data_IF_330633403770
#
_entry.id   IF_330633403770
#
_cell.length_a   1.000
_cell.length_b   1.000
_cell.length_c   1.000
_cell.angle_alpha   90.00
_cell.angle_beta   90.00
_cell.angle_gamma   90.00
#
_symmetry.space_group_name_H-M   'P 1'
#
loop_
_entity.id
_entity.type
_entity.pdbx_description
1 polymer ?
#
# COMPACT_ATOMS: atom_id res chain seq x y z
N UNK A 1 50.44 80.97 -40.64
CA UNK A 1 50.00 79.81 -38.84
C UNK A 1 50.74 80.52 -37.73
N UNK A 2 51.99 81.09 -37.52
CA UNK A 2 52.26 81.18 -36.12
C UNK A 2 51.80 82.73 -35.78
N UNK A 3 50.82 83.83 -36.36
CA UNK A 3 50.62 84.71 -35.93
C UNK A 3 49.09 84.29 -34.92
N UNK A 4 48.25 83.44 -35.26
CA UNK A 4 47.39 83.04 -35.03
C UNK A 4 47.49 82.48 -34.13
N UNK A 5 48.68 81.69 -33.66
CA UNK A 5 48.83 80.71 -31.85
C UNK A 5 49.04 81.83 -30.59
N UNK A 6 49.71 82.71 -31.45
CA UNK A 6 50.52 84.37 -30.10
C UNK A 6 49.00 84.87 -29.77
N UNK A 7 48.13 85.13 -30.45
CA UNK A 7 46.84 85.97 -30.63
C UNK A 7 46.27 84.85 -29.95
N UNK A 8 46.16 83.80 -29.92
CA UNK A 8 45.00 83.34 -28.96
C UNK A 8 45.62 82.63 -27.87
N UNK A 9 47.06 82.52 -27.54
CA UNK A 9 48.01 82.78 -26.36
C UNK A 9 47.51 84.06 -25.50
N UNK A 10 47.98 85.12 -26.24
CA UNK A 10 47.75 86.61 -25.71
C UNK A 10 46.19 86.69 -24.95
N UNK A 11 45.44 86.41 -25.90
CA UNK A 11 43.63 86.39 -25.86
C UNK A 11 43.25 85.10 -24.68
N UNK A 12 43.88 84.29 -24.32
CA UNK A 12 43.62 83.51 -23.34
C UNK A 12 44.51 83.91 -22.12
N UNK A 13 45.21 84.92 -22.08
CA UNK A 13 45.98 85.54 -20.67
C UNK A 13 44.60 86.58 -20.30
N UNK A 14 44.53 87.15 -21.38
CA UNK A 14 43.39 88.52 -21.34
C UNK A 14 42.42 88.00 -20.70
N UNK A 15 41.82 86.87 -21.23
CA UNK A 15 40.72 86.26 -20.64
C UNK A 15 41.17 85.67 -19.38
N UNK A 16 41.91 85.20 -19.11
CA UNK A 16 42.15 84.69 -17.04
C UNK A 16 42.46 86.30 -15.76
N UNK A 17 42.67 87.13 -17.04
CA UNK A 17 43.00 88.04 -15.84
C UNK A 17 41.91 88.75 -15.74
N UNK A 18 40.55 88.75 -16.69
CA UNK A 18 39.57 89.31 -16.62
C UNK A 18 38.35 88.32 -15.57
N UNK A 19 38.65 87.18 -16.20
CA UNK A 19 38.14 86.21 -14.88
C UNK A 19 38.41 86.64 -13.59
N UNK A 20 39.86 86.63 -13.19
CA UNK A 20 40.29 86.77 -11.87
C UNK A 20 40.06 88.28 -11.66
N UNK A 21 39.99 89.20 -11.88
CA UNK A 21 39.38 90.65 -11.72
C UNK A 21 37.86 90.53 -11.15
N UNK A 22 36.82 89.54 -12.24
CA UNK A 22 35.41 89.33 -11.78
C UNK A 22 35.56 88.55 -10.35
N UNK A 23 36.36 87.58 -10.69
CA UNK A 23 36.50 87.32 -8.99
C UNK A 23 36.78 87.65 -8.02
N UNK A 24 37.87 88.69 -7.84
CA UNK A 24 38.34 89.57 -7.30
C UNK A 24 36.67 90.38 -6.58
N UNK A 25 36.08 90.92 -7.52
CA UNK A 25 35.37 91.57 -7.44
C UNK A 25 34.08 91.49 -6.81
N UNK A 26 33.70 89.85 -6.84
CA UNK A 26 32.58 89.15 -6.48
C UNK A 26 32.95 88.18 -4.94
N UNK A 27 33.72 88.03 -4.90
CA UNK A 27 34.39 87.20 -3.60
C UNK A 27 35.56 87.83 -2.90
N UNK A 28 36.18 89.08 -3.16
CA UNK A 28 37.53 89.78 -2.56
C UNK A 28 38.68 88.98 -2.64
N UNK A 29 38.49 87.98 -3.36
CA UNK A 29 40.10 86.40 -3.36
C UNK A 29 39.95 86.23 -4.96
N UNK A 30 41.00 85.71 -5.14
CA UNK A 30 41.10 84.98 -6.72
C UNK A 30 40.73 83.30 -5.52
N UNK A 31 39.74 82.61 -6.10
CA UNK A 31 39.41 80.79 -5.93
C UNK A 31 39.77 80.32 -6.56
N UNK A 32 40.58 78.94 -6.52
CA UNK A 32 40.50 78.06 -6.80
C UNK A 32 39.45 77.21 -6.87
N UNK A 33 39.25 77.89 -8.47
CA UNK A 33 37.80 76.54 -9.15
C UNK A 33 37.74 75.17 -9.04
N UNK A 34 39.16 74.95 -9.33
CA UNK A 34 39.70 73.12 -8.84
C UNK A 34 39.21 72.41 -7.55
N UNK A 35 40.07 73.62 -6.94
CA UNK A 35 39.85 72.72 -5.38
C UNK A 35 38.18 73.27 -4.88
N UNK A 36 37.87 73.51 -5.17
CA UNK A 36 36.60 74.44 -4.33
C UNK A 36 35.60 73.28 -5.22
N UNK A 37 35.65 72.86 -6.43
CA UNK A 37 34.78 71.63 -7.24
C UNK A 37 35.20 70.33 -6.64
N UNK A 38 36.04 70.20 -6.40
CA UNK A 38 36.91 68.81 -5.37
C UNK A 38 36.41 69.08 -3.97
N UNK A 39 36.34 69.70 -3.45
CA UNK A 39 36.05 70.08 -2.16
C UNK A 39 34.35 69.45 -1.96
N UNK A 40 33.41 70.13 -3.18
CA UNK A 40 31.99 70.14 -3.04
C UNK A 40 31.77 68.46 -3.71
N UNK A 41 32.52 68.13 -4.34
CA UNK A 41 32.48 66.46 -4.78
C UNK A 41 32.75 65.88 -3.46
N UNK A 42 33.84 65.61 -2.55
CA UNK A 42 34.37 65.71 -1.83
C UNK A 42 32.87 64.84 -0.64
N UNK A 43 32.03 66.70 -0.75
CA UNK A 43 31.07 66.28 0.28
C UNK A 43 29.87 65.48 -0.06
N UNK A 44 29.78 65.66 -1.40
CA UNK A 44 28.57 65.11 -2.28
C UNK A 44 28.77 63.36 -2.34
N UNK A 45 30.16 63.20 -2.17
CA UNK A 45 30.56 61.68 -2.09
C UNK A 45 30.33 61.29 -0.54
N UNK A 46 30.53 61.87 0.04
CA UNK A 46 30.35 61.88 1.49
C UNK A 46 29.15 61.61 1.98
N UNK A 47 27.96 62.34 1.89
CA UNK A 47 26.96 62.65 1.82
C UNK A 47 26.01 61.08 0.90
N UNK A 48 26.37 61.15 -0.21
CA UNK A 48 26.23 59.78 -0.66
C UNK A 48 26.42 58.31 0.15
N UNK A 49 27.66 58.21 0.25
CA UNK A 49 27.95 57.46 1.45
C UNK A 49 26.94 56.85 2.72
N UNK A 50 26.96 58.27 3.34
CA UNK A 50 26.08 58.26 4.61
C UNK A 50 24.99 57.87 4.25
N UNK A 51 23.69 57.96 3.19
CA UNK A 51 23.02 58.23 3.16
C UNK A 51 22.67 56.42 2.45
N UNK A 52 23.82 55.98 1.32
CA UNK A 52 24.27 54.46 1.31
C UNK A 52 23.62 53.58 2.40
N UNK A 53 24.58 54.21 3.39
CA UNK A 53 24.89 53.02 4.89
C UNK A 53 23.59 52.99 5.58
N UNK A 54 23.13 54.30 5.41
CA UNK A 54 21.60 54.06 6.37
C UNK A 54 20.41 53.21 5.49
N UNK A 55 20.88 53.59 4.30
CA UNK A 55 19.37 52.56 3.20
C UNK A 55 19.93 51.21 3.16
N UNK A 56 21.24 50.09 3.59
CA UNK A 56 21.98 49.54 3.25
C UNK A 56 21.21 48.41 4.75
N UNK A 57 21.80 50.03 6.08
CA UNK A 57 20.92 49.20 7.53
C UNK A 57 19.69 48.85 7.55
N UNK A 58 18.49 49.64 7.33
CA UNK A 58 17.64 49.57 6.77
C UNK A 58 16.58 48.42 5.99
N UNK A 59 17.24 47.66 4.97
CA UNK A 59 17.58 46.75 4.46
C UNK A 59 17.64 45.54 5.24
N UNK A 60 18.95 45.82 5.90
CA UNK A 60 19.09 44.56 6.29
C UNK A 60 18.39 44.86 7.52
N UNK A 61 17.75 45.34 8.62
CA UNK A 61 16.67 45.28 9.62
C UNK A 61 15.34 44.60 9.16
N UNK A 62 14.67 44.75 7.70
CA UNK A 62 13.74 44.19 7.34
C UNK A 62 14.35 43.16 6.77
N UNK A 63 15.12 42.66 6.29
CA UNK A 63 15.67 41.04 6.08
C UNK A 63 15.82 40.28 7.29
N UNK A 64 16.27 40.96 8.44
CA UNK A 64 16.01 40.23 9.79
C UNK A 64 14.78 39.94 10.22
N UNK A 65 13.42 41.07 9.92
CA UNK A 65 12.05 40.96 10.50
C UNK A 65 11.91 39.87 9.54
N UNK A 66 11.88 39.89 8.14
CA UNK A 66 11.16 38.61 7.11
C UNK A 66 11.70 37.49 7.58
N UNK A 67 12.86 37.04 8.56
CA UNK A 67 13.83 36.03 8.94
C UNK A 67 12.90 35.88 10.11
N UNK A 68 12.83 36.48 10.55
CA UNK A 68 12.23 36.08 12.21
C UNK A 68 10.48 35.65 11.78
N UNK A 69 9.49 36.70 11.13
CA UNK A 69 8.64 36.19 10.36
C UNK A 69 8.79 34.83 10.01
N UNK A 70 9.77 34.57 8.91
CA UNK A 70 9.32 33.15 8.34
C UNK A 70 9.55 32.13 9.33
N UNK A 71 10.50 32.06 10.16
CA UNK A 71 10.89 31.08 11.39
C UNK A 71 9.19 30.87 12.12
N UNK A 72 8.44 31.85 12.39
CA UNK A 72 7.60 31.79 13.38
C UNK A 72 6.49 31.30 12.74
N UNK A 73 6.39 31.56 11.28
CA UNK A 73 5.43 30.67 10.63
C UNK A 73 5.88 29.12 10.47
N UNK A 74 6.94 29.05 9.79
CA UNK A 74 7.58 27.83 10.35
C UNK A 74 7.12 26.76 11.00
N UNK A 75 7.59 27.72 12.97
CA UNK A 75 7.28 26.84 13.77
C UNK A 75 5.71 26.34 14.27
N UNK A 76 5.33 27.70 13.76
CA UNK A 76 3.41 27.46 13.25
C UNK A 76 3.49 26.24 12.47
N UNK A 77 3.32 26.18 11.40
CA UNK A 77 3.29 25.29 10.46
C UNK A 77 4.06 23.86 11.18
N UNK A 78 4.82 23.45 11.86
CA UNK A 78 5.60 22.57 12.42
C UNK A 78 4.12 21.75 13.73
N UNK A 79 3.46 23.00 14.74
CA UNK A 79 2.23 22.74 15.13
C UNK A 79 1.49 22.17 14.75
N UNK A 80 0.84 23.10 13.88
CA UNK A 80 -0.60 21.88 12.84
C UNK A 80 -0.11 20.81 12.58
N UNK A 81 0.95 20.56 12.16
CA UNK A 81 1.16 19.34 11.11
C UNK A 81 1.21 18.02 12.63
N UNK A 82 1.67 18.18 14.01
CA UNK A 82 1.83 17.57 14.88
C UNK A 82 0.57 17.10 15.14
N UNK A 83 -0.46 18.25 15.39
CA UNK A 83 -1.38 18.50 15.90
C UNK A 83 -2.43 17.40 14.90
N UNK A 84 -2.82 17.96 13.53
CA UNK A 84 -3.20 16.81 12.39
C UNK A 84 -2.24 15.54 12.43
N UNK A 85 -1.47 15.24 12.98
CA UNK A 85 -1.14 13.81 13.04
C UNK A 85 -1.22 13.16 14.24
N UNK A 86 -1.47 13.70 15.60
CA UNK A 86 -2.08 13.12 16.50
C UNK A 86 -3.71 13.14 16.49
N UNK A 87 -4.49 14.15 16.01
CA UNK A 87 -6.01 13.64 15.04
C UNK A 87 -5.50 12.67 14.73
N UNK A 88 -5.27 12.37 14.08
CA UNK A 88 -5.25 11.11 12.74
C UNK A 88 -5.01 10.02 13.46
N UNK A 89 -4.02 9.92 14.36
CA UNK A 89 -3.52 8.66 15.17
C UNK A 89 -5.15 8.15 16.06
N UNK A 90 -5.54 9.36 16.37
CA UNK A 90 -6.56 9.32 17.58
C UNK A 90 -7.58 8.46 16.67
N UNK A 91 -8.15 8.79 15.43
CA UNK A 91 -8.97 8.41 14.46
C UNK A 91 -8.67 7.27 14.27
N UNK A 92 -7.16 6.59 13.45
CA UNK A 92 -7.21 5.21 13.76
C UNK A 92 -7.53 4.42 14.52
N UNK A 93 -7.31 5.00 15.53
CA UNK A 93 -7.10 3.91 16.56
C UNK A 93 -8.81 3.49 17.07
N UNK A 94 -9.85 5.08 17.11
CA UNK A 94 -11.44 5.02 17.48
C UNK A 94 -11.70 4.09 15.76
N UNK A 95 -11.17 3.96 14.40
CA UNK A 95 -11.59 3.11 13.73
C UNK A 95 -11.51 1.83 13.94
N UNK A 96 -10.47 1.21 14.60
CA UNK A 96 -9.76 -0.10 14.95
C UNK A 96 -11.20 -0.63 15.65
N UNK A 97 -11.43 0.33 17.18
CA UNK A 97 -12.45 0.29 18.02
C UNK A 97 -13.58 0.23 17.44
N UNK A 98 -14.32 0.87 16.26
CA UNK A 98 -15.17 0.54 15.88
C UNK A 98 -15.64 -0.35 15.11
N UNK A 99 -14.52 -1.14 14.42
CA UNK A 99 -14.28 -1.77 13.75
C UNK A 99 -14.96 -3.46 14.28
N UNK A 100 -13.83 -3.09 15.92
CA UNK A 100 -13.86 -4.56 16.77
C UNK A 100 -15.02 -4.65 17.35
N UNK A 101 -15.97 -3.55 17.47
CA UNK A 101 -17.56 -3.36 17.92
C UNK A 101 -18.27 -3.74 16.95
N UNK A 102 -18.07 -3.41 15.54
CA UNK A 102 -19.28 -3.81 14.27
C UNK A 102 -19.31 -5.54 14.63
N UNK A 103 -17.51 -5.92 15.07
CA UNK A 103 -17.56 -7.79 14.42
C UNK A 103 -17.75 -8.45 15.99
N UNK A 104 -17.82 -7.65 16.85
CA UNK A 104 -18.60 -8.52 18.28
C UNK A 104 -20.22 -8.69 18.10
N UNK A 105 -20.74 -7.15 18.09
CA UNK A 105 -22.46 -7.32 17.72
C UNK A 105 -22.77 -8.37 16.65
N UNK A 106 -21.66 -8.65 15.20
CA UNK A 106 -21.87 -9.68 14.37
C UNK A 106 -22.04 -10.98 14.93
N UNK A 107 -20.89 -10.94 15.79
CA UNK A 107 -20.87 -12.28 16.52
C UNK A 107 -22.12 -12.83 17.95
N UNK A 108 -22.64 -11.55 17.92
CA UNK A 108 -23.79 -11.87 19.22
C UNK A 108 -24.93 -12.46 18.47
N UNK A 109 -25.22 -11.37 17.86
CA UNK A 109 -26.19 -11.59 16.10
C UNK A 109 -26.12 -13.18 15.98
N UNK A 110 -25.09 -14.01 15.49
CA UNK A 110 -24.95 -15.31 15.34
C UNK A 110 -25.57 -16.30 16.36
N UNK A 111 -24.82 -16.09 17.67
CA UNK A 111 -25.55 -16.66 18.76
C UNK A 111 -26.60 -16.52 19.16
N UNK A 112 -27.22 -15.50 19.44
CA UNK A 112 -28.77 -14.92 19.55
C UNK A 112 -29.82 -16.27 18.24
N UNK A 113 -29.06 -16.16 17.14
CA UNK A 113 -29.95 -16.99 16.02
C UNK A 113 -29.68 -18.47 16.67
N UNK A 114 -28.56 -18.78 16.66
CA UNK A 114 -28.30 -20.16 17.62
C UNK A 114 -29.11 -20.56 18.61
N UNK A 115 -29.54 -19.96 19.46
CA UNK A 115 -30.14 -19.77 20.25
C UNK A 115 -31.47 -19.83 20.47
N UNK A 116 -32.09 -19.00 19.67
CA UNK A 116 -33.06 -18.81 18.55
C UNK A 116 -33.41 -20.29 18.31
N UNK A 117 -33.02 -20.86 17.26
CA UNK A 117 -32.65 -22.36 16.95
C UNK A 117 -33.66 -23.33 17.79
N UNK A 118 -34.99 -24.00 17.82
CA UNK A 118 -35.36 -25.22 18.35
C UNK A 118 -34.60 -25.88 18.65
N UNK A 119 -34.07 -26.62 19.58
CA UNK A 119 -33.30 -27.91 19.89
C UNK A 119 -33.06 -29.09 18.46
N UNK A 120 -32.79 -29.51 18.20
CA UNK A 120 -32.81 -30.41 17.64
C UNK A 120 -33.41 -31.52 17.48
N UNK A 121 -34.99 -31.24 17.05
CA UNK A 121 -35.34 -32.67 17.43
C UNK A 121 -35.56 -34.24 16.98
N UNK A 122 -34.60 -34.84 18.31
CA UNK A 122 -34.55 -36.33 18.22
C UNK A 122 -35.32 -37.41 18.11
N UNK A 123 -36.51 -36.70 17.31
CA UNK A 123 -37.65 -37.81 17.03
C UNK A 123 -37.49 -38.71 16.17
N UNK A 124 -36.51 -38.52 15.06
CA UNK A 124 -36.48 -39.07 14.09
C UNK A 124 -35.34 -40.10 14.91
N UNK A 125 -34.55 -39.88 15.52
CA UNK A 125 -33.47 -40.70 15.66
C UNK A 125 -34.09 -41.76 17.08
N UNK A 126 -34.85 -41.49 17.61
CA UNK A 126 -35.55 -41.92 18.86
C UNK A 126 -36.34 -43.04 17.76
N UNK A 127 -36.82 -42.51 16.82
CA UNK A 127 -38.10 -43.64 15.93
C UNK A 127 -36.89 -45.08 15.82
N UNK A 128 -35.90 -43.80 14.84
CA UNK A 128 -34.93 -45.12 14.41
C UNK A 128 -34.66 -46.27 15.55
N UNK A 129 -33.96 -45.95 17.01
CA UNK A 129 -33.68 -46.22 17.76
C UNK A 129 -34.80 -47.21 18.46
N UNK A 130 -36.06 -47.09 18.62
CA UNK A 130 -37.18 -48.03 18.87
C UNK A 130 -37.42 -49.09 17.46
N UNK A 131 -37.03 -48.83 16.32
CA UNK A 131 -37.40 -50.10 15.78
C UNK A 131 -36.22 -51.08 15.12
N UNK A 132 -35.19 -50.31 15.57
CA UNK A 132 -33.95 -51.33 16.02
C UNK A 132 -34.10 -51.91 16.81
N UNK A 133 -34.58 -51.55 18.35
CA UNK A 133 -34.91 -52.25 19.74
C UNK A 133 -35.92 -53.37 19.32
N UNK A 134 -37.29 -53.10 18.48
CA UNK A 134 -37.88 -54.48 17.64
C UNK A 134 -37.86 -55.31 17.29
N UNK A 135 -36.38 -55.02 16.47
CA UNK A 135 -36.03 -55.96 15.23
C UNK A 135 -34.75 -57.24 16.41
N UNK A 136 -34.01 -56.28 17.29
CA UNK A 136 -33.23 -56.97 17.95
C UNK A 136 -34.31 -57.64 19.30
N UNK A 137 -35.49 -57.34 19.76
CA UNK A 137 -36.49 -58.31 20.28
C UNK A 137 -36.71 -59.18 19.78
N UNK A 138 -37.21 -59.21 18.15
CA UNK A 138 -37.60 -60.66 17.30
C UNK A 138 -36.59 -61.34 17.39
N UNK A 139 -35.27 -60.89 17.03
CA UNK A 139 -34.05 -61.47 16.66
C UNK A 139 -33.77 -62.60 18.00
N UNK A 140 -33.53 -62.07 19.61
CA UNK A 140 -33.46 -62.48 20.52
C UNK A 140 -34.78 -63.65 20.64
N UNK A 141 -36.02 -63.44 20.48
CA UNK A 141 -36.94 -64.20 20.13
C UNK A 141 -36.94 -65.75 19.79
N UNK A 142 -36.23 -65.25 18.00
CA UNK A 142 -35.77 -66.24 17.08
C UNK A 142 -34.64 -67.06 17.67
N UNK A 143 -33.71 -66.94 18.25
CA UNK A 143 -32.59 -67.27 19.13
C UNK A 143 -32.98 -68.06 20.17
N UNK A 144 -33.85 -67.40 20.79
CA UNK A 144 -34.23 -68.58 22.18
C UNK A 144 -35.26 -69.39 21.77
N UNK A 145 -36.07 -69.54 20.41
CA UNK A 145 -36.85 -70.97 19.92
C UNK A 145 -36.06 -71.85 19.24
N UNK A 146 -34.75 -71.47 18.93
CA UNK A 146 -33.87 -72.14 18.33
C UNK A 146 -32.77 -72.95 19.13
N UNK A 147 -32.84 -72.17 19.96
CA UNK A 147 -32.02 -72.91 21.71
C UNK A 147 -32.79 -73.97 21.78
N UNK A 148 -34.24 -73.79 22.35
CA UNK A 148 -35.16 -74.37 22.94
C UNK A 148 -35.07 -75.86 21.86
N UNK A 149 -35.41 -75.62 20.40
CA UNK A 149 -35.41 -76.39 19.74
C UNK A 149 -33.92 -77.52 19.66
N UNK A 150 -32.85 -77.21 19.46
CA UNK A 150 -31.32 -77.43 19.79
C UNK A 150 -31.36 -78.00 20.80
N UNK A 151 -31.96 -77.36 21.67
CA UNK A 151 -31.86 -77.94 23.56
C UNK A 151 -32.60 -79.73 23.50
N UNK A 152 -34.34 -79.99 22.76
CA UNK A 152 -34.70 -80.67 22.75
C UNK A 152 -33.74 -81.74 22.17
N UNK A 153 -33.24 -81.45 21.06
CA UNK A 153 -32.27 -82.01 19.55
C UNK A 153 -31.31 -82.81 20.56
N UNK A 154 -30.87 -82.21 21.87
CA UNK A 154 -29.21 -82.26 22.35
C UNK A 154 -30.30 -83.51 23.33
N UNK A 155 -31.35 -83.61 23.84
CA UNK A 155 -32.01 -84.14 24.92
C UNK A 155 -31.67 -86.18 25.02
N UNK A 156 -31.63 -86.60 23.27
CA UNK A 156 -31.92 -87.75 22.94
C UNK A 156 -30.46 -88.45 23.09
N UNK A 157 -29.74 -87.16 22.64
CA UNK A 157 -28.22 -87.92 22.50
C UNK A 157 -27.68 -87.92 23.63
N UNK A 158 -27.83 -87.07 24.45
CA UNK A 158 -27.23 -87.14 25.97
C UNK A 158 -27.92 -88.17 26.84
N UNK A 159 -29.00 -88.91 26.69
CA UNK A 159 -29.66 -89.97 26.68
C UNK A 159 -28.52 -91.33 25.81
N UNK A 160 -28.27 -91.23 24.83
CA UNK A 160 -27.69 -92.48 24.19
C UNK A 160 -26.08 -91.93 24.55
N UNK A 161 -25.53 -90.53 25.52
CA UNK A 161 -24.36 -91.06 25.25
C UNK A 161 -24.19 -91.37 26.83
N UNK A 162 -25.20 -91.25 27.39
CA UNK A 162 -25.71 -91.81 28.94
C UNK A 162 -25.38 -93.48 29.03
N UNK A 163 -26.35 -94.19 27.80
CA UNK A 163 -26.56 -95.38 27.79
C UNK A 163 -24.91 -95.85 27.24
N UNK A 164 -24.75 -95.44 26.11
CA UNK A 164 -23.53 -95.65 26.09
C UNK A 164 -22.21 -95.72 26.96
N UNK A 165 -22.14 -94.75 27.53
CA UNK A 165 -21.16 -94.86 29.22
C UNK A 165 -21.72 -95.77 30.23
N UNK A 166 -22.78 -96.43 30.04
CA UNK A 166 -23.25 -97.71 31.40
C UNK A 166 -22.84 -98.49 30.39
N UNK A 167 -22.70 -98.89 29.13
CA UNK A 167 -22.24 -99.67 28.45
C UNK A 167 -20.69 -100.54 28.19
N UNK A 168 -19.84 -98.71 28.15
CA UNK A 168 -18.65 -99.08 28.79
C UNK A 168 -18.20 -99.48 29.77
N UNK A 169 -18.80 -98.92 30.87
CA UNK A 169 -18.99 -99.17 32.38
C UNK A 169 -19.29 -100.72 32.58
N UNK A 170 -20.06 -101.54 32.04
CA UNK A 170 -20.35 -102.37 31.77
C UNK A 170 -18.68 -103.52 31.38
N UNK A 171 -18.61 -102.93 30.35
CA UNK A 171 -17.67 -103.75 29.27
C UNK A 171 -16.58 -103.75 30.51
N UNK A 172 -15.99 -102.62 30.82
CA UNK A 172 -15.29 -102.52 31.86
C UNK A 172 -15.37 -102.73 32.97
N UNK A 173 -16.34 -103.60 33.37
CA UNK A 173 -16.39 -104.61 34.36
C UNK A 173 -15.92 -106.11 34.17
N UNK A 174 -16.47 -106.28 32.51
CA UNK A 174 -16.07 -107.40 32.31
C UNK A 174 -14.67 -107.79 32.18
N UNK A 175 -13.60 -106.63 31.74
CA UNK A 175 -12.56 -106.49 31.40
C UNK A 175 -11.48 -106.04 32.41
N UNK A 176 -10.54 -106.93 33.34
CA UNK A 176 -9.52 -106.08 33.53
C UNK A 176 -8.93 -107.51 34.28
N UNK A 177 -7.61 -107.30 34.64
CA UNK A 177 -6.79 -106.21 34.78
C UNK A 177 -5.83 -105.88 33.66
N UNK A 178 -5.07 -105.10 33.43
CA UNK A 178 -3.24 -104.46 33.27
C UNK A 178 -2.72 -103.11 33.27
N UNK A 179 -2.71 -102.30 33.41
CA UNK A 179 -1.58 -101.28 33.59
C UNK A 179 -2.04 -100.23 32.82
N UNK A 180 -1.74 -98.64 32.36
CA UNK A 180 -0.57 -97.97 33.67
C UNK A 180 -0.68 -96.87 32.26
N UNK A 181 0.03 -95.70 33.48
CA UNK A 181 0.77 -94.46 33.00
C UNK A 181 -0.17 -93.24 32.21
N UNK A 182 -0.33 -92.27 32.51
CA UNK A 182 -0.07 -91.03 31.99
C UNK A 182 -0.89 -90.66 31.06
N UNK A 183 -0.39 -89.01 30.85
CA UNK A 183 -0.63 -87.98 31.44
C UNK A 183 -1.05 -86.93 30.94
N UNK A 184 -1.24 -85.84 31.51
CA UNK A 184 -2.49 -84.33 30.80
C UNK A 184 -1.32 -83.69 29.68
N UNK A 185 -1.97 -83.40 28.82
CA UNK A 185 -1.55 -82.59 27.57
C UNK A 185 -2.58 -80.93 27.61
N UNK A 186 -1.74 -80.26 28.09
CA UNK A 186 -2.56 -78.85 28.25
C UNK A 186 -1.40 -77.75 27.34
N UNK A 187 -2.52 -77.66 25.87
CA UNK A 187 -1.98 -77.05 24.81
C UNK A 187 -2.27 -75.19 24.96
N UNK A 188 -0.92 -74.75 24.99
CA UNK A 188 -0.80 -73.43 24.94
C UNK A 188 -1.07 -72.57 23.55
N UNK A 189 -1.73 -71.40 24.33
CA UNK A 189 -1.85 -70.18 22.83
C UNK A 189 -1.14 -69.31 23.02
N UNK A 190 -0.45 -68.10 22.26
CA UNK A 190 0.10 -67.03 22.65
C UNK A 190 -0.72 -66.04 22.09
N UNK A 191 -0.23 -64.61 22.39
CA UNK A 191 -1.35 -63.70 22.76
C UNK A 191 -1.58 -63.02 21.71
N UNK A 192 -2.69 -61.95 21.85
CA UNK A 192 -2.44 -60.27 20.82
C UNK A 192 -1.76 -59.01 21.61
N UNK A 193 -0.92 -58.56 20.97
CA UNK A 193 -0.09 -57.37 21.28
C UNK A 193 -0.98 -56.30 21.40
N UNK A 194 -1.03 -55.35 22.06
CA UNK A 194 -1.48 -53.98 22.57
C UNK A 194 -0.84 -52.97 21.32
N UNK A 195 -1.06 -52.34 20.62
CA UNK A 195 -0.49 -50.92 20.32
C UNK A 195 -1.01 -49.67 20.56
N UNK A 196 -0.03 -49.06 20.99
CA UNK A 196 -0.10 -47.60 21.71
C UNK A 196 -0.49 -46.60 20.65
N UNK A 197 -0.70 -46.04 20.59
CA UNK A 197 -1.15 -44.45 19.42
C UNK A 197 0.09 -43.54 19.81
N UNK A 198 1.13 -43.18 18.79
CA UNK A 198 2.02 -41.42 18.95
C UNK A 198 1.80 -40.53 19.30
N UNK A 199 2.08 -39.52 20.17
CA UNK A 199 2.30 -38.26 20.27
C UNK A 199 1.43 -37.27 19.50
N UNK A 200 0.42 -36.76 19.99
CA UNK A 200 -0.05 -35.55 18.96
C UNK A 200 0.63 -33.95 19.45
N UNK A 201 1.23 -33.73 18.89
CA UNK A 201 2.23 -32.43 18.83
C UNK A 201 0.77 -31.00 19.01
N UNK A 202 1.93 -29.79 20.05
CA UNK A 202 1.34 -29.00 20.21
C UNK A 202 1.88 -27.77 19.10
N UNK A 203 0.75 -26.70 19.41
CA UNK A 203 1.26 -25.48 18.79
C UNK A 203 -0.18 -25.05 17.95
N UNK A 204 0.02 -23.47 17.58
CA UNK A 204 -0.75 -22.58 16.37
C UNK A 204 -2.00 -22.32 16.25
N UNK A 205 -2.82 -21.90 17.52
CA UNK A 205 -3.93 -21.12 17.48
C UNK A 205 -3.78 -19.38 16.29
N UNK A 206 -2.85 -19.35 16.14
CA UNK A 206 -2.57 -17.70 15.93
C UNK A 206 -2.20 -17.32 14.45
N UNK A 207 -2.16 -18.71 13.45
CA UNK A 207 -2.05 -18.56 11.96
C UNK A 207 -3.88 -18.30 11.44
N UNK A 208 -5.05 -18.58 11.68
CA UNK A 208 -6.06 -18.85 11.26
C UNK A 208 -6.88 -17.61 11.20
N UNK A 209 -6.34 -16.34 11.88
CA UNK A 209 -7.02 -14.93 11.48
C UNK A 209 -6.81 -13.85 10.80
N UNK A 210 -5.86 -14.63 9.85
CA UNK A 210 -4.96 -13.78 8.45
C UNK A 210 -6.00 -13.52 7.17
N UNK A 211 -6.26 -15.14 7.39
CA UNK A 211 -6.50 -15.51 5.60
C UNK A 211 -8.53 -14.94 5.17
N UNK A 212 -8.87 -14.25 6.48
CA UNK A 212 -10.24 -13.88 6.18
C UNK A 212 -11.05 -12.78 5.79
N UNK A 213 -10.65 -12.45 5.24
CA UNK A 213 -11.28 -11.23 4.14
C UNK A 213 -11.87 -11.38 2.97
N UNK A 214 -13.08 -11.14 2.44
CA UNK A 214 -13.48 -11.38 0.84
C UNK A 214 -13.18 -10.34 0.23
N UNK A 215 -12.58 -10.91 -1.30
CA UNK A 215 -12.09 -10.22 -2.26
C UNK A 215 -13.18 -9.44 -2.92
N UNK A 216 -13.24 -7.92 -2.66
CA UNK A 216 -14.36 -7.48 -3.09
C UNK A 216 -13.97 -5.90 -2.39
N UNK A 217 -13.46 -5.30 -3.06
CA UNK A 217 -12.62 -3.69 -3.67
C UNK A 217 -11.56 -3.27 -3.52
N UNK A 218 -10.85 -4.00 -4.49
CA UNK A 218 -9.63 -3.95 -5.34
C UNK A 218 -9.75 -2.80 -6.57
N UNK A 219 -10.41 -1.50 -6.46
CA UNK A 219 -9.49 -0.61 -7.43
C UNK A 219 -8.15 -0.66 -6.76
N UNK A 220 -7.71 -0.57 -8.18
CA UNK A 220 -6.25 -0.94 -7.72
C UNK A 220 -5.44 0.47 -7.31
N UNK A 221 -5.04 0.93 -6.07
CA UNK A 221 -4.36 2.05 -5.64
C UNK A 221 -3.11 1.71 -5.89
N UNK A 222 -2.30 3.03 -6.40
CA UNK A 222 -0.80 2.77 -6.61
C UNK A 222 0.16 1.70 -5.79
N UNK A 223 -0.57 1.69 -4.85
CA UNK A 223 0.02 1.42 -3.66
C UNK A 223 -0.05 -0.21 -3.60
N UNK A 224 -0.87 -1.07 -3.98
CA UNK A 224 -0.67 -2.09 -3.99
C UNK A 224 -0.08 -2.75 -5.38
N UNK A 225 -0.04 -2.25 -6.39
CA UNK A 225 1.05 -2.51 -7.32
C UNK A 225 3.01 -2.29 -7.20
N UNK A 226 2.95 -1.22 -6.17
CA UNK A 226 4.35 -1.05 -5.60
C UNK A 226 4.38 -2.31 -4.88
N UNK A 227 4.12 -2.84 -3.84
CA UNK A 227 3.83 -3.59 -2.96
C UNK A 227 4.11 -5.04 -3.53
N UNK A 228 3.54 -5.58 -4.92
CA UNK A 228 3.38 -6.47 -5.56
C UNK A 228 4.58 -6.85 -6.83
N UNK A 229 5.45 -5.80 -7.18
CA UNK A 229 6.40 -5.66 -7.63
C UNK A 229 7.71 -5.76 -6.81
N UNK A 230 7.93 -4.94 -5.55
CA UNK A 230 8.54 -5.07 -4.85
C UNK A 230 9.07 -6.25 -4.06
N UNK A 231 7.51 -7.32 -4.10
CA UNK A 231 7.84 -8.49 -3.47
C UNK A 231 8.05 -9.49 -4.48
N UNK A 232 7.72 -9.39 -5.52
CA UNK A 232 8.28 -10.19 -6.77
C UNK A 232 9.74 -10.16 -6.91
N UNK A 233 10.14 -8.52 -6.88
CA UNK A 233 11.80 -9.01 -7.06
C UNK A 233 12.50 -9.29 -5.88
N UNK A 234 12.06 -8.98 -4.33
CA UNK A 234 12.23 -9.48 -3.25
C UNK A 234 11.98 -11.42 -3.08
N UNK A 235 10.96 -11.91 -3.60
CA UNK A 235 11.07 -13.49 -3.53
C UNK A 235 11.67 -14.01 -4.85
N UNK A 236 12.02 -13.48 -6.08
CA UNK A 236 12.78 -13.99 -6.71
C UNK A 236 14.32 -13.90 -6.38
N UNK A 237 14.57 -12.88 -5.69
CA UNK A 237 15.96 -12.79 -4.77
C UNK A 237 16.27 -13.93 -3.93
N UNK A 238 15.08 -14.24 -2.69
CA UNK A 238 15.29 -14.90 -2.05
C UNK A 238 15.29 -16.53 -2.64
N UNK A 239 14.23 -16.80 -3.25
CA UNK A 239 13.91 -17.96 -4.04
C UNK A 239 15.29 -17.96 -4.66
N UNK A 240 16.21 -17.30 -5.29
CA UNK A 240 17.67 -17.87 -5.93
C UNK A 240 19.10 -17.87 -5.37
N UNK A 241 18.71 -17.14 -3.83
CA UNK A 241 19.88 -17.37 -3.14
C UNK A 241 19.69 -18.14 -1.89
N UNK A 242 18.44 -18.75 -1.79
CA UNK A 242 17.94 -19.44 -0.70
C UNK A 242 16.86 -20.64 -0.74
N UNK A 243 16.71 -20.56 -2.27
CA UNK A 243 15.50 -21.81 -2.43
C UNK A 243 15.65 -23.56 -2.33
N UNK A 244 16.98 -23.48 -1.92
CA UNK A 244 17.65 -24.83 -1.95
C UNK A 244 17.46 -25.33 -0.70
N UNK A 245 17.56 -24.10 0.41
CA UNK A 245 17.77 -24.49 1.98
C UNK A 245 16.54 -23.87 2.83
N UNK A 246 15.78 -23.35 2.00
CA UNK A 246 14.87 -22.93 3.05
C UNK A 246 13.26 -22.88 2.45
N UNK A 247 12.41 -23.20 3.63
CA UNK A 247 11.14 -23.91 2.97
C UNK A 247 10.13 -22.17 2.34
N UNK A 248 9.38 -22.28 1.38
CA UNK A 248 8.73 -21.82 0.89
C UNK A 248 8.00 -20.71 1.40
N UNK A 249 7.39 -21.45 2.49
CA UNK A 249 6.44 -20.53 3.55
C UNK A 249 6.92 -19.51 4.45
N UNK A 250 8.68 -19.82 4.65
CA UNK A 250 9.44 -19.20 5.31
C UNK A 250 10.00 -18.21 4.62
N UNK A 251 10.30 -17.91 3.31
CA UNK A 251 10.87 -17.05 2.32
C UNK A 251 9.69 -16.19 2.07
N UNK A 252 8.03 -16.87 2.10
CA UNK A 252 7.12 -15.48 1.97
C UNK A 252 6.91 -15.06 2.63
N UNK A 253 7.16 -15.48 4.05
CA UNK A 253 7.21 -14.41 5.29
C UNK A 253 7.91 -13.41 5.54
N UNK A 254 9.50 -13.92 5.35
CA UNK A 254 10.32 -12.77 4.83
C UNK A 254 10.43 -11.72 3.49
N UNK A 255 9.75 -11.97 2.93
CA UNK A 255 9.42 -11.43 1.14
C UNK A 255 8.22 -10.39 1.88
N UNK A 256 7.31 -10.79 2.40
CA UNK A 256 6.19 -9.56 2.88
C UNK A 256 6.72 -8.58 4.01
N UNK A 257 7.96 -9.10 5.01
CA UNK A 257 8.05 -7.87 5.55
C UNK A 257 9.11 -7.09 5.21
N UNK A 258 10.20 -7.89 4.42
CA UNK A 258 10.87 -6.75 3.51
C UNK A 258 9.90 -5.77 2.46
N UNK A 259 9.10 -6.20 1.87
CA UNK A 259 8.18 -5.80 0.92
C UNK A 259 7.64 -4.58 1.80
N UNK A 260 6.90 -4.78 2.75
CA UNK A 260 6.51 -3.83 3.69
C UNK A 260 7.04 -2.45 4.25
N UNK A 261 8.42 -2.92 4.36
CA UNK A 261 10.04 -2.23 4.69
C UNK A 261 10.18 -1.12 3.62
N UNK A 262 10.74 -1.82 2.91
CA UNK A 262 11.08 -1.19 1.30
C UNK A 262 9.95 -0.57 0.43
N UNK A 263 8.59 -0.71 0.83
CA UNK A 263 7.93 -0.03 0.46
C UNK A 263 7.57 1.44 1.07
N UNK A 264 7.68 1.18 2.49
CA UNK A 264 7.81 2.26 3.40
C UNK A 264 8.82 3.53 3.28
N UNK A 265 10.25 3.13 2.37
CA UNK A 265 10.84 3.82 2.70
C UNK A 265 10.67 4.20 1.56
N UNK A 266 10.53 3.76 0.45
CA UNK A 266 10.78 4.29 -0.90
C UNK A 266 9.22 5.50 -0.83
N UNK A 267 8.38 4.85 -0.06
CA UNK A 267 6.95 6.42 0.01
C UNK A 267 7.62 7.75 0.95
N UNK A 268 8.70 7.12 1.97
CA UNK A 268 8.95 8.86 2.89
C UNK A 268 10.49 9.31 2.41
N UNK A 269 10.86 8.45 1.84
CA UNK A 269 12.69 9.13 1.48
C UNK A 269 12.87 9.62 -0.13
N UNK A 270 12.89 10.91 -0.24
CA UNK A 270 13.44 11.25 -1.83
C UNK A 270 14.73 10.46 -2.20
N UNK A 271 14.89 10.74 -3.37
CA UNK A 271 15.55 9.13 -4.15
C UNK A 271 17.26 9.96 -3.80
N UNK A 272 17.13 11.18 -3.49
CA UNK A 272 18.41 11.91 -3.74
C UNK A 272 19.09 12.03 -2.11
N UNK A 273 18.60 11.16 -1.11
CA UNK A 273 19.19 10.58 -0.07
C UNK A 273 19.36 8.98 0.14
N UNK A 274 18.85 8.49 -0.67
CA UNK A 274 19.13 7.45 -0.99
C UNK A 274 20.30 6.82 -1.10
N UNK A 275 22.01 7.37 -1.75
CA UNK A 275 22.74 6.72 -1.33
C UNK A 275 23.52 6.99 0.45
N UNK A 276 22.87 7.98 1.32
CA UNK A 276 23.38 7.71 2.17
C UNK A 276 22.55 7.16 3.35
N UNK A 277 21.20 6.40 3.20
CA UNK A 277 20.61 5.40 3.72
C UNK A 277 20.98 4.19 3.19
N UNK A 278 21.30 4.02 2.01
CA UNK A 278 21.97 2.26 1.82
C UNK A 278 22.48 1.69 2.48
N UNK A 279 23.29 1.98 3.74
CA UNK A 279 24.10 1.22 4.69
C UNK A 279 23.44 0.76 5.58
N UNK A 280 22.05 1.91 6.61
CA UNK A 280 21.09 1.71 7.12
C UNK A 280 20.41 0.69 6.82
N UNK A 281 19.83 0.79 5.38
CA UNK A 281 18.53 0.03 4.59
C UNK A 281 19.40 -1.22 4.85
N UNK A 282 20.88 -1.95 4.31
CA UNK A 282 21.15 -3.05 4.31
C UNK A 282 20.90 -4.00 5.48
N UNK A 283 21.87 -2.71 6.50
CA UNK A 283 21.61 -3.23 8.01
C UNK A 283 20.63 -3.94 8.98
N UNK A 284 19.09 -3.22 8.05
CA UNK A 284 17.94 -3.42 8.82
C UNK A 284 17.48 -4.69 7.51
N UNK A 285 18.11 -4.77 6.60
CA UNK A 285 17.75 -6.11 5.56
C UNK A 285 18.13 -7.33 6.50
N UNK A 286 19.89 -7.19 6.96
CA UNK A 286 20.31 -8.50 7.40
C UNK A 286 19.24 -8.48 8.57
N UNK A 287 18.48 -8.00 9.27
CA UNK A 287 17.56 -7.93 10.48
C UNK A 287 16.63 -9.25 10.33
N UNK A 288 15.69 -9.01 9.00
CA UNK A 288 15.09 -9.69 9.01
C UNK A 288 15.36 -11.35 8.73
N UNK A 289 16.61 -11.61 8.42
CA UNK A 289 17.04 -13.13 7.74
C UNK A 289 17.93 -13.14 9.45
N UNK A 290 17.61 -14.60 9.45
CA UNK A 290 18.70 -15.31 10.71
C UNK A 290 20.21 -15.40 10.29
N UNK A 291 21.13 -15.26 11.11
CA UNK A 291 22.56 -15.01 10.88
C UNK A 291 23.25 -16.06 9.97
N UNK A 292 22.71 -17.13 10.35
CA UNK A 292 22.69 -18.86 9.71
C UNK A 292 22.87 -18.95 8.27
N UNK A 293 22.09 -17.40 7.41
CA UNK A 293 21.21 -17.79 6.45
C UNK A 293 22.19 -16.73 5.44
N UNK A 294 22.47 -15.80 6.67
CA UNK A 294 22.98 -14.43 5.91
C UNK A 294 24.72 -14.81 5.51
N UNK A 295 25.13 -16.01 6.02
CA UNK A 295 26.67 -16.42 5.37
C UNK A 295 26.45 -16.81 3.47
N UNK A 296 25.25 -16.84 3.33
CA UNK A 296 25.01 -17.51 1.82
C UNK A 296 24.53 -16.47 0.93
N UNK A 297 24.42 -14.92 1.59
CA UNK A 297 24.18 -14.17 0.71
C UNK A 297 25.01 -12.97 0.55
N UNK A 298 25.99 -13.00 -0.50
CA UNK A 298 26.92 -11.57 -0.78
C UNK A 298 26.31 -10.39 -0.38
N UNK A 299 27.06 -9.44 0.22
CA UNK A 299 26.67 -8.34 0.47
C UNK A 299 26.12 -7.17 -0.34
N UNK A 300 27.27 -7.06 -1.70
CA UNK A 300 27.47 -6.71 -2.70
C UNK A 300 25.78 -6.93 -3.35
N UNK A 301 25.18 -8.29 -3.56
CA UNK A 301 23.85 -8.85 -3.89
C UNK A 301 22.94 -8.01 -3.47
N UNK A 302 22.91 -8.19 -2.10
CA UNK A 302 21.74 -7.14 -1.73
C UNK A 302 21.79 -5.16 -1.70
N UNK A 303 23.22 -4.79 -2.03
CA UNK A 303 23.12 -3.64 -2.63
C UNK A 303 22.98 -3.29 -4.29
N UNK A 304 22.61 -4.66 -4.88
CA UNK A 304 22.32 -4.61 -6.49
C UNK A 304 20.67 -4.56 -6.42
N UNK A 305 20.58 -5.64 -5.42
CA UNK A 305 18.80 -6.01 -5.17
C UNK A 305 18.36 -4.44 -4.93
N UNK A 306 18.49 -3.65 -3.61
CA UNK A 306 18.18 -2.78 -3.10
C UNK A 306 18.65 -1.05 -4.11
N UNK A 307 19.46 -1.07 -4.95
CA UNK A 307 19.86 -0.46 -5.88
C UNK A 307 19.09 -0.77 -7.35
N UNK A 308 18.50 -1.71 -7.52
CA UNK A 308 17.60 -2.45 -8.39
C UNK A 308 16.49 -1.55 -8.23
N UNK A 309 15.62 -1.88 -7.16
CA UNK A 309 14.51 -1.18 -6.29
C UNK A 309 14.95 0.05 -6.71
N UNK A 310 15.59 0.68 -5.98
CA UNK A 310 15.86 1.78 -6.11
C UNK A 310 15.74 2.37 -7.04
N UNK A 311 16.27 1.98 -8.18
CA UNK A 311 16.90 2.31 -10.15
C UNK A 311 15.19 2.59 -10.55
N UNK A 312 14.71 1.10 -10.50
CA UNK A 312 13.25 0.84 -11.06
C UNK A 312 12.58 1.68 -10.47
N UNK A 313 12.39 2.54 -9.33
CA UNK A 313 11.44 3.25 -8.91
C UNK A 313 12.26 4.80 -9.20
N UNK A 314 13.31 5.23 -9.80
CA UNK A 314 14.02 6.36 -9.64
C UNK A 314 13.94 7.08 -10.81
N UNK A 315 13.55 6.36 -11.71
CA UNK A 315 12.30 7.42 -12.73
C UNK A 315 10.77 6.71 -12.14
N UNK A 316 10.70 8.17 -11.28
CA UNK A 316 9.70 8.15 -10.57
C UNK A 316 8.30 7.38 -11.86
N UNK A 317 7.69 6.21 -11.48
CA UNK A 317 6.27 5.94 -12.13
C UNK A 317 6.12 6.79 -13.70
N UNK A 318 7.23 6.18 -14.90
CA UNK A 318 6.89 6.00 -16.05
C UNK A 318 5.85 4.99 -15.87
N UNK A 319 4.75 5.05 -15.39
CA UNK A 319 3.65 4.47 -16.03
C UNK A 319 3.31 5.43 -17.23
N UNK A 320 3.46 4.70 -18.16
CA UNK A 320 3.67 5.47 -19.91
C UNK A 320 1.99 5.90 -19.43
N UNK A 321 1.92 6.89 -18.92
CA UNK A 321 0.58 8.01 -19.23
C UNK A 321 0.45 7.89 -20.09
N UNK A 322 0.59 7.99 -21.38
CA UNK A 322 0.00 7.80 -22.69
C UNK A 322 -0.82 6.54 -22.82
N UNK A 323 -0.40 5.39 -22.42
CA UNK A 323 -1.24 4.21 -22.43
C UNK A 323 -2.38 4.35 -21.60
N UNK A 324 -2.49 4.66 -20.31
CA UNK A 324 -3.10 5.20 -19.28
C UNK A 324 -4.44 5.58 -20.40
N UNK A 325 -3.81 7.30 -20.46
CA UNK A 325 -4.61 8.39 -21.00
C UNK A 325 -5.47 8.15 -22.38
N UNK A 326 -4.70 6.84 -23.01
CA UNK A 326 -5.04 5.85 -24.65
C UNK A 326 -6.43 5.17 -23.87
N UNK A 327 -6.31 4.24 -22.98
CA UNK A 327 -7.02 3.98 -22.96
C UNK A 327 -8.37 4.53 -21.96
N UNK A 328 -8.34 5.22 -20.96
CA UNK A 328 -9.17 6.27 -20.83
C UNK A 328 -10.04 6.89 -21.54
N UNK A 329 -9.17 7.63 -22.87
CA UNK A 329 -9.73 7.93 -24.22
C UNK A 329 -10.59 6.80 -25.21
N UNK A 330 -10.30 6.15 -25.52
CA UNK A 330 -10.87 4.51 -25.68
C UNK A 330 -12.21 4.09 -25.18
N UNK A 331 -12.21 3.84 -23.87
CA UNK A 331 -13.33 3.63 -22.67
C UNK A 331 -14.53 4.96 -22.59
N UNK A 332 -13.97 5.97 -22.45
CA UNK A 332 -15.19 7.04 -22.83
C UNK A 332 -15.54 7.16 -24.26
N UNK A 333 -15.11 6.56 -25.60
CA UNK A 333 -15.77 6.86 -26.57
C UNK A 333 -16.40 5.62 -26.96
N UNK A 334 -16.26 4.42 -26.07
CA UNK A 334 -16.74 3.26 -25.99
C UNK A 334 -18.30 3.67 -25.23
N UNK A 335 -18.46 4.18 -23.61
CA UNK A 335 -19.32 4.19 -23.09
C UNK A 335 -20.53 5.47 -23.64
N UNK A 336 -19.89 6.58 -24.29
CA UNK A 336 -20.87 7.51 -24.91
C UNK A 336 -21.01 7.55 -26.31
N UNK A 337 -22.09 7.03 -26.44
CA UNK A 337 -22.46 7.13 -27.95
C UNK A 337 -22.86 8.75 -29.04
N UNK A 338 -22.35 8.44 -30.06
CA UNK A 338 -22.26 9.94 -30.90
C UNK A 338 -23.84 10.55 -31.12
N UNK A 339 -24.86 9.80 -30.82
CA UNK A 339 -26.63 9.90 -31.11
C UNK A 339 -26.69 10.65 -29.76
N UNK A 340 -26.22 10.87 -28.72
CA UNK A 340 -26.47 11.79 -27.10
C UNK A 340 -26.85 13.12 -27.95
N UNK A 341 -26.99 13.78 -27.33
CA UNK A 341 -27.36 15.24 -27.00
C UNK A 341 -26.13 16.02 -26.12
N UNK A 342 -25.34 16.52 -26.41
CA UNK A 342 -24.04 17.39 -25.80
C UNK A 342 -23.40 16.55 -25.81
N UNK A 343 -22.77 15.77 -26.90
CA UNK A 343 -22.14 14.74 -27.14
C UNK A 343 -20.40 14.85 -26.70
N UNK A 344 -20.15 16.13 -27.40
CA UNK A 344 -18.14 16.83 -27.29
C UNK A 344 -18.91 17.06 -25.24
N UNK A 345 -19.16 17.66 -24.86
CA UNK A 345 -19.53 17.44 -23.43
C UNK A 345 -19.42 16.57 -22.86
N UNK A 346 -20.78 15.55 -22.72
CA UNK A 346 -20.60 14.36 -22.40
C UNK A 346 -19.19 13.77 -22.22
N UNK A 347 -18.58 13.17 -23.60
CA UNK A 347 -17.07 12.79 -23.29
C UNK A 347 -16.28 13.74 -22.73
N UNK A 348 -16.05 14.82 -22.42
CA UNK A 348 -14.59 15.32 -21.90
C UNK A 348 -15.35 15.65 -20.26
N UNK A 349 -16.58 15.61 -20.30
CA UNK A 349 -16.71 15.40 -18.68
C UNK A 349 -16.39 13.84 -18.17
N UNK A 350 -16.86 12.97 -18.79
CA UNK A 350 -16.57 11.70 -18.52
C UNK A 350 -14.85 11.01 -18.78
N UNK A 351 -13.90 11.64 -19.88
CA UNK A 351 -12.59 11.50 -19.30
C UNK A 351 -12.02 12.31 -18.42
N UNK A 352 -12.32 13.46 -18.13
CA UNK A 352 -11.95 14.26 -17.02
C UNK A 352 -12.13 13.88 -15.43
N UNK A 353 -13.74 12.61 -15.55
CA UNK A 353 -13.74 12.60 -14.30
C UNK A 353 -12.70 10.81 -14.44
N UNK A 354 -12.75 9.93 -15.36
CA UNK A 354 -12.25 8.68 -15.26
C UNK A 354 -10.14 9.06 -15.20
N UNK A 355 -9.91 10.53 -15.72
CA UNK A 355 -8.68 11.37 -15.52
C UNK A 355 -8.10 11.32 -13.73
N UNK A 356 -9.08 12.21 -13.24
CA UNK A 356 -9.23 12.78 -12.16
C UNK A 356 -9.37 11.46 -11.09
N UNK A 357 -10.08 10.23 -11.21
CA UNK A 357 -10.10 9.17 -10.79
C UNK A 357 -8.79 7.96 -10.89
N UNK A 358 -7.92 8.28 -11.71
CA UNK A 358 -6.54 7.29 -12.03
C UNK A 358 -5.87 8.24 -11.78
N UNK A 359 -5.37 9.69 -12.36
CA UNK A 359 -3.89 10.37 -12.51
C UNK A 359 -4.01 11.44 -11.02
N UNK A 360 -2.93 11.33 -10.73
CA UNK A 360 -2.88 13.14 -9.86
C UNK A 360 -3.01 14.17 -10.62
N UNK A 361 -2.82 14.82 -9.58
CA UNK A 361 -4.08 16.43 -10.03
C UNK A 361 -2.60 17.06 -10.72
N UNK A 362 -1.68 17.22 -10.36
CA UNK A 362 -0.38 17.89 -11.00
C UNK A 362 -0.04 17.09 -12.55
N UNK A 363 -0.58 15.70 -12.59
CA UNK A 363 -0.22 14.89 -13.57
C UNK A 363 -1.17 15.69 -15.07
N UNK A 364 -2.37 15.90 -14.47
CA UNK A 364 -3.51 16.39 -15.33
C UNK A 364 -3.20 17.98 -16.57
N UNK A 365 -1.97 18.73 -15.61
CA UNK A 365 -1.97 19.89 -16.14
C UNK A 365 -0.93 20.14 -16.78
N UNK A 366 -0.26 18.84 -17.07
CA UNK A 366 0.94 18.98 -18.19
C UNK A 366 0.46 19.14 -19.40
N UNK A 367 1.37 19.96 -20.02
CA UNK A 367 0.64 20.52 -21.60
C UNK A 367 0.97 19.01 -22.82
N UNK A 368 1.53 18.20 -22.36
CA UNK A 368 1.94 16.93 -23.31
C UNK A 368 0.20 15.87 -22.84
N UNK A 369 -0.11 15.66 -21.46
CA UNK A 369 -1.13 15.49 -21.02
C UNK A 369 -2.39 15.68 -21.95
N UNK A 370 -2.43 17.18 -22.09
CA UNK A 370 -3.74 18.12 -22.68
C UNK A 370 -4.04 17.90 -24.04
N UNK A 371 -2.36 17.82 -24.67
CA UNK A 371 -2.35 17.74 -26.42
C UNK A 371 -2.76 15.79 -26.87
N UNK A 372 -2.18 15.34 -25.81
CA UNK A 372 -2.76 13.44 -25.75
C UNK A 372 -3.72 13.45 -26.18
N UNK A 373 -4.32 13.74 -24.85
CA UNK A 373 -5.91 13.80 -25.04
C UNK A 373 -7.18 14.45 -26.06
N UNK A 374 -6.62 15.31 -26.30
CA UNK A 374 -7.00 16.35 -27.60
C UNK A 374 -6.58 15.66 -28.68
N UNK A 375 -5.72 14.74 -28.95
CA UNK A 375 -5.66 14.33 -30.22
C UNK A 375 -5.82 12.89 -30.47
N UNK A 376 -6.51 12.44 -29.18
CA UNK A 376 -7.56 10.96 -28.99
C UNK A 376 -8.66 11.66 -29.39
N UNK A 377 -9.35 13.01 -29.18
CA UNK A 377 -10.73 13.34 -29.32
C UNK A 377 -10.93 14.04 -31.00
N UNK A 378 -10.05 14.55 -31.16
CA UNK A 378 -10.13 15.34 -32.65
C UNK A 378 -10.31 14.48 -34.09
N UNK A 379 -10.06 13.11 -34.02
CA UNK A 379 -11.02 12.79 -35.25
C UNK A 379 -11.82 12.17 -35.23
N UNK A 380 -12.92 12.18 -34.50
CA UNK A 380 -13.66 11.41 -34.07
C UNK A 380 -14.78 12.42 -34.30
N UNK A 381 -16.14 11.85 -35.08
CA UNK A 381 -17.10 12.03 -35.95
C UNK A 381 -18.14 12.60 -34.91
N UNK A 382 -18.53 13.72 -34.75
CA UNK A 382 -19.86 14.47 -33.52
C UNK A 382 -19.07 15.52 -32.74
N UNK A 383 -17.95 15.69 -32.56
CA UNK A 383 -17.09 16.13 -32.18
C UNK A 383 -17.49 18.01 -32.31
N UNK A 384 -18.13 18.96 -31.06
CA UNK A 384 -17.93 20.09 -31.40
C UNK A 384 -17.45 20.99 -30.36
N UNK A 385 -16.30 21.55 -30.99
CA UNK A 385 -15.40 21.83 -29.47
C UNK A 385 -16.22 23.41 -28.91
N UNK A 386 -16.79 23.86 -30.10
CA UNK A 386 -17.18 25.38 -29.82
C UNK A 386 -19.02 25.45 -29.08
N UNK A 387 -19.84 23.70 -29.09
CA UNK A 387 -20.83 23.57 -28.35
C UNK A 387 -20.27 23.48 -26.64
N UNK A 388 -19.26 23.34 -26.33
CA UNK A 388 -19.19 23.13 -24.94
C UNK A 388 -18.98 24.04 -24.49
N UNK A 389 -20.12 23.96 -23.06
CA UNK A 389 -19.68 25.24 -21.96
C UNK A 389 -18.87 24.52 -21.06
N UNK A 390 -18.36 25.70 -21.16
CA UNK A 390 -16.85 25.08 -20.29
C UNK A 390 -16.96 25.93 -18.67
N UNK A 391 -18.20 26.90 -18.18
CA UNK A 391 -18.24 26.64 -16.78
C UNK A 391 -18.79 25.95 -16.14
N UNK A 392 -20.21 25.36 -16.72
CA UNK A 392 -20.92 24.21 -16.67
C UNK A 392 -20.03 22.77 -16.44
N UNK A 393 -19.27 22.64 -17.12
CA UNK A 393 -18.27 21.60 -17.02
C UNK A 393 -17.15 21.66 -15.99
N UNK A 394 -16.70 22.91 -15.75
CA UNK A 394 -16.02 23.18 -14.28
C UNK A 394 -16.97 22.48 -12.80
N UNK A 395 -17.90 22.99 -13.33
CA UNK A 395 -18.93 23.14 -11.74
C UNK A 395 -19.28 21.55 -11.86
N UNK A 396 -19.66 20.84 -13.00
CA UNK A 396 -19.60 19.64 -12.79
C UNK A 396 -18.65 18.89 -12.41
N UNK A 397 -17.51 18.77 -12.68
CA UNK A 397 -16.44 18.19 -12.66
C UNK A 397 -15.73 18.13 -10.73
N UNK A 398 -16.02 20.02 -10.52
CA UNK A 398 -15.19 20.35 -9.59
C UNK A 398 -16.44 19.75 -7.88
N UNK A 399 -17.99 19.11 -8.72
CA UNK A 399 -18.59 18.35 -7.59
C UNK A 399 -18.12 17.28 -7.64
N UNK A 400 -17.91 16.33 -8.40
CA UNK A 400 -17.67 15.08 -8.38
C UNK A 400 -16.17 15.15 -7.75
N UNK A 401 -15.41 15.66 -7.96
CA UNK A 401 -13.38 15.37 -7.07
C UNK A 401 -13.92 16.03 -5.37
N UNK A 402 -14.87 16.80 -5.20
CA UNK A 402 -15.06 17.17 -3.82
C UNK A 402 -15.91 15.98 -3.33
N UNK A 403 -16.36 14.95 -3.80
CA UNK A 403 -17.21 13.80 -3.86
C UNK A 403 -16.53 12.66 -3.51
N UNK A 404 -15.30 12.62 -4.58
CA UNK A 404 -14.69 11.43 -4.73
C UNK A 404 -12.97 11.21 -4.64
N UNK A 405 -12.53 12.38 -4.71
CA UNK A 405 -10.84 12.88 -4.42
C UNK A 405 -10.58 13.29 -3.46
N UNK A 406 -9.23 13.32 -2.63
CA UNK A 406 -9.31 13.45 -1.53
C UNK A 406 -8.37 14.61 -1.62
N UNK A 407 -7.86 14.89 -2.36
CA UNK A 407 -6.92 16.86 -2.94
C UNK A 407 -8.23 17.59 -3.09
N UNK A 408 -8.00 18.86 -2.55
CA UNK A 408 -8.33 20.27 -2.59
C UNK A 408 -8.60 20.27 -4.41
N UNK A 409 -9.28 20.11 -5.46
CA UNK A 409 -8.93 20.30 -6.86
C UNK A 409 -9.68 22.21 -6.94
N UNK A 410 -8.40 23.03 -7.59
CA UNK A 410 -9.08 24.22 -7.80
C UNK A 410 -9.75 24.42 -9.03
N UNK A 411 -10.56 25.59 -8.91
CA UNK A 411 -11.47 25.53 -10.15
C UNK A 411 -10.66 26.16 -11.53
N UNK A 412 -9.00 26.97 -11.73
CA UNK A 412 -9.05 27.79 -12.47
C UNK A 412 -7.91 26.42 -13.09
N UNK A 413 -7.64 25.52 -12.02
CA UNK A 413 -6.73 23.90 -12.43
C UNK A 413 -7.58 23.28 -13.70
N UNK A 414 -8.41 22.99 -13.06
CA UNK A 414 -9.77 22.44 -13.89
C UNK A 414 -10.23 23.27 -15.38
N UNK A 415 -9.90 24.50 -15.11
CA UNK A 415 -10.83 25.37 -16.45
C UNK A 415 -9.15 25.34 -17.15
N UNK A 416 -8.34 25.58 -16.79
CA UNK A 416 -7.04 25.49 -17.49
C UNK A 416 -6.66 24.30 -18.54
N UNK A 417 -7.19 22.91 -17.57
CA UNK A 417 -6.88 21.53 -18.75
C UNK A 417 -8.14 21.45 -19.69
N UNK A 418 -9.43 22.10 -19.45
CA UNK A 418 -10.66 21.97 -20.23
C UNK A 418 -9.82 23.04 -21.52
N UNK A 419 -9.90 24.37 -21.42
CA UNK A 419 -9.75 25.02 -22.35
C UNK A 419 -8.29 24.67 -22.71
N UNK A 420 -7.40 24.36 -22.56
CA UNK A 420 -6.34 23.44 -23.15
C UNK A 420 -6.48 22.64 -24.05
N UNK A 421 -7.44 21.75 -23.52
CA UNK A 421 -7.59 20.62 -25.02
C UNK A 421 -8.89 20.86 -25.49
N UNK A 422 -9.82 21.94 -25.37
CA UNK A 422 -10.48 22.78 -26.71
C UNK A 422 -9.67 23.71 -27.38
N UNK A 423 -8.51 24.14 -26.90
CA UNK A 423 -7.53 25.10 -27.92
C UNK A 423 -6.75 24.15 -28.39
N UNK A 424 -6.17 22.96 -28.19
CA UNK A 424 -5.88 22.00 -29.08
C UNK A 424 -6.67 21.46 -30.02
N UNK A 425 -8.24 20.92 -29.55
CA UNK A 425 -8.76 20.34 -30.62
C UNK A 425 -8.65 21.58 -31.99
N UNK A 426 -8.87 22.99 -31.06
CA UNK A 426 -9.12 24.05 -32.31
C UNK A 426 -8.08 24.46 -33.20
N UNK A 427 -6.87 24.25 -33.01
CA UNK A 427 -5.83 24.84 -33.61
C UNK A 427 -4.93 23.84 -34.72
N UNK A 428 -5.77 23.94 -35.60
CA UNK A 428 -5.45 23.59 -37.40
C UNK A 428 -3.81 23.89 -37.88
#
# INVERSE_FOLDING_TARGET
>A
MKTDIKFMRQQLVSLKEEINETMMKKFGRVIDLDELEETILRQYTFEMRANLDDVKKSYEERARELKKLYANKQEELKKVIQEGTEKLHILTVLQEEYNNLVKALAHQKILLERRNQPPPTYSEDLTKLREIAKIQKEQINTLQREIRTLSMKCKPLKEQINTLQREIRTLSMKCKPLSAESPDVEITIPPPVCGKPPPVADESVYNAVMDSAPPSTRASSPDNFLYNEISSLIDDFLVEQLGSRVLQSDIKRVVNHLAHYLSNIIHNFAPEHASDLLPHIIENFKSFIPEELLITIPPQAIAELIESIFRTFKEGYDIDTKEILGEIVSNSLEMIFPASQNYSHNILVDIMKQVLATLHVADVNHPDTIAFIANGIRHKPGIDPDGVNVELMCEEILLYAQENTVDEIGMDLVRGVIEGILQCVREQ
#
